data_IF_011388486260
#
_entry.id   IF_011388486260
#
_cell.length_a   1.000
_cell.length_b   1.000
_cell.length_c   1.000
_cell.angle_alpha   90.00
_cell.angle_beta   90.00
_cell.angle_gamma   90.00
#
_symmetry.space_group_name_H-M   'P 1'
#
loop_
_entity.id
_entity.type
_entity.pdbx_description
1 polymer ?
#
# COMPACT_ATOMS: atom_id res chain seq x y z
N UNK A 1 -1.27 -5.79 -9.56
CA UNK A 1 -1.67 -4.53 -10.41
C UNK A 1 -1.88 -3.16 -9.19
N UNK A 2 -2.10 -2.28 -9.88
CA UNK A 2 -2.26 -0.81 -9.48
C UNK A 2 -2.98 0.09 -9.88
N UNK A 3 -3.38 0.99 -8.74
CA UNK A 3 -4.17 2.20 -9.32
C UNK A 3 -5.55 2.50 -9.96
N UNK A 4 -6.61 1.66 -9.33
CA UNK A 4 -7.70 0.85 -10.07
C UNK A 4 -7.87 0.09 -10.97
N UNK A 5 -6.21 -0.92 -11.14
CA UNK A 5 -6.16 -1.69 -12.04
C UNK A 5 -5.87 -3.35 -11.68
N UNK A 6 -6.60 -4.02 -11.80
CA UNK A 6 -6.47 -5.57 -11.13
C UNK A 6 -7.03 -6.74 -12.30
N UNK A 7 -6.31 -7.90 -11.70
CA UNK A 7 -6.48 -9.08 -13.13
C UNK A 7 -6.09 -10.67 -12.23
N UNK A 8 -7.58 -11.15 -12.00
CA UNK A 8 -7.91 -12.35 -11.10
C UNK A 8 -6.96 -13.26 -11.38
N UNK A 9 -7.21 -13.54 -12.62
CA UNK A 9 -6.37 -14.58 -13.31
C UNK A 9 -4.71 -14.95 -12.79
N UNK A 10 -4.00 -13.98 -12.80
CA UNK A 10 -2.50 -13.70 -12.31
C UNK A 10 -2.96 -13.89 -10.72
N UNK A 11 -3.76 -13.18 -10.01
CA UNK A 11 -3.76 -13.42 -8.71
C UNK A 11 -3.61 -14.99 -8.33
N UNK A 12 -4.94 -15.76 -8.54
CA UNK A 12 -5.53 -17.10 -8.71
C UNK A 12 -4.11 -17.64 -8.79
N UNK A 13 -3.41 -17.84 -9.62
CA UNK A 13 -1.97 -18.11 -9.99
C UNK A 13 -1.11 -18.10 -9.15
N UNK A 14 -0.83 -16.61 -9.07
CA UNK A 14 0.06 -16.32 -7.75
C UNK A 14 -0.09 -17.40 -6.18
N UNK A 15 -1.40 -17.29 -5.70
CA UNK A 15 -1.70 -17.70 -5.08
C UNK A 15 -1.90 -19.51 -4.84
N UNK A 16 -2.04 -19.65 -5.75
CA UNK A 16 -1.98 -21.62 -6.20
C UNK A 16 0.21 -22.18 -6.03
N UNK A 17 0.45 -21.01 -6.37
CA UNK A 17 1.56 -21.30 -5.74
C UNK A 17 2.45 -20.61 -5.16
N UNK A 18 1.57 -20.37 -3.46
CA UNK A 18 1.96 -20.38 -2.36
C UNK A 18 2.33 -18.41 -2.69
N UNK A 19 2.60 -18.06 -2.88
CA UNK A 19 2.19 -16.50 -3.01
C UNK A 19 1.68 -15.68 -2.29
N UNK A 20 2.40 -14.57 -1.68
CA UNK A 20 0.72 -13.54 -1.13
C UNK A 20 0.79 -12.73 -2.20
N UNK A 21 -0.38 -12.49 -2.71
CA UNK A 21 -0.55 -11.80 -3.96
C UNK A 21 -1.38 -10.38 -3.29
N UNK A 22 -0.32 -9.13 -3.70
CA UNK A 22 -1.21 -7.55 -3.40
C UNK A 22 -1.29 -7.26 -4.82
N UNK A 23 -2.84 -6.72 -4.95
CA UNK A 23 -3.17 -6.41 -5.62
C UNK A 23 -3.98 -4.18 -5.38
N UNK A 24 -3.93 -4.01 -6.72
CA UNK A 24 -4.10 -2.71 -6.41
C UNK A 24 -4.16 -1.93 -5.32
N UNK A 25 -2.52 -1.48 -4.83
CA UNK A 25 -1.62 -1.08 -4.11
C UNK A 25 -0.63 -0.52 -4.85
N UNK A 26 -0.27 0.63 -4.62
CA UNK A 26 1.08 1.10 -5.11
C UNK A 26 2.08 1.21 -3.73
N UNK A 27 3.33 0.81 -4.11
CA UNK A 27 4.30 0.04 -3.45
C UNK A 27 4.98 1.44 -2.76
N UNK A 28 5.02 2.77 -3.36
CA UNK A 28 5.74 4.43 -3.37
C UNK A 28 4.27 4.93 -1.95
N UNK A 29 2.95 4.57 -2.36
CA UNK A 29 1.86 5.13 -1.42
C UNK A 29 1.79 4.31 -0.39
N UNK A 30 1.68 3.31 -0.27
CA UNK A 30 1.44 2.37 0.85
C UNK A 30 3.28 2.71 1.89
N UNK A 31 3.84 2.94 1.35
CA UNK A 31 5.23 3.08 1.76
C UNK A 31 5.11 4.65 2.59
N UNK A 32 4.94 5.49 1.92
CA UNK A 32 4.91 7.18 2.21
C UNK A 32 3.39 7.15 3.31
N UNK A 33 2.58 6.42 3.26
CA UNK A 33 1.54 6.56 3.96
C UNK A 33 1.80 6.53 5.40
N UNK A 34 2.62 5.29 5.78
CA UNK A 34 3.63 5.24 7.18
C UNK A 34 4.64 5.92 7.28
N UNK A 35 5.85 6.29 6.15
CA UNK A 35 6.57 6.63 6.91
C UNK A 35 7.18 7.76 5.83
N UNK A 36 6.60 8.36 4.94
CA UNK A 36 6.75 9.25 4.31
C UNK A 36 5.99 10.86 3.98
N UNK A 37 5.47 11.04 4.86
CA UNK A 37 4.45 12.22 5.60
C UNK A 37 3.86 12.31 4.40
N UNK A 38 3.13 11.42 3.68
CA UNK A 38 2.44 11.82 2.18
C UNK A 38 0.79 12.56 2.34
N UNK A 39 0.62 12.99 4.02
CA UNK A 39 -0.27 13.64 4.14
C UNK A 39 0.59 15.21 3.94
N UNK A 40 1.46 15.31 4.50
CA UNK A 40 2.16 16.43 3.70
C UNK A 40 1.68 17.30 2.55
N UNK A 41 1.52 16.32 1.77
CA UNK A 41 1.21 16.29 0.14
C UNK A 41 -0.31 16.27 -0.23
N UNK A 42 -0.81 16.30 0.30
CA UNK A 42 -2.18 16.93 0.79
C UNK A 42 -3.21 15.31 0.10
N UNK A 43 -2.50 13.91 0.29
CA UNK A 43 -3.40 12.84 0.32
C UNK A 43 -3.86 12.60 1.84
N UNK A 44 -5.35 12.12 1.24
CA UNK A 44 -5.38 11.09 2.57
C UNK A 44 -5.15 10.08 2.50
N UNK A 45 -4.04 9.65 3.71
CA UNK A 45 -3.85 8.59 4.03
C UNK A 45 -4.19 7.27 4.58
N UNK A 46 -6.02 7.55 5.32
CA UNK A 46 -6.55 6.69 6.11
C UNK A 46 -6.07 6.33 7.41
N UNK A 47 -4.87 6.72 7.61
CA UNK A 47 -4.38 6.61 9.11
C UNK A 47 -4.55 7.56 9.84
N UNK A 48 -4.98 7.30 11.39
CA UNK A 48 -5.03 8.19 12.11
C UNK A 48 -4.32 7.41 13.27
N UNK A 49 -3.62 8.04 13.67
CA UNK A 49 -1.97 7.21 15.09
C UNK A 49 -1.62 8.70 15.98
N UNK A 50 -1.82 8.06 17.71
CA UNK A 50 -0.99 8.77 18.55
C UNK A 50 0.14 8.80 18.72
N UNK A 51 0.46 7.85 18.12
CA UNK A 51 2.52 7.17 18.15
C UNK A 51 3.05 8.31 17.60
N UNK A 52 4.08 8.94 18.52
CA UNK A 52 5.16 9.78 18.71
C UNK A 52 5.98 9.11 17.30
N UNK A 53 6.29 9.73 16.25
CA UNK A 53 6.92 9.30 15.17
C UNK A 53 8.81 9.23 15.56
N UNK A 54 9.31 8.16 15.87
CA UNK A 54 10.90 8.25 16.25
C UNK A 54 11.52 8.60 15.18
N UNK A 55 11.63 8.56 14.17
CA UNK A 55 12.36 8.83 13.09
C UNK A 55 12.99 9.77 12.25
N UNK A 56 13.03 10.86 13.76
CA UNK A 56 13.67 12.58 13.28
C UNK A 56 15.26 12.08 14.11
#
# INVERSE_FOLDING_TARGET
>A
MQLGISDEASAERGVAAGLNVVQDRCLKIEHARFAGGLNLAGFNTGVISSKRNKSI
#
